data_IF_222103081996
#
_entry.id   IF_222103081996
#
_cell.length_a   1.000
_cell.length_b   1.000
_cell.length_c   1.000
_cell.angle_alpha   90.00
_cell.angle_beta   90.00
_cell.angle_gamma   90.00
#
_symmetry.space_group_name_H-M   'P 1'
#
loop_
_entity.id
_entity.type
_entity.pdbx_description
1 polymer ?
#
# COMPACT_ATOMS: atom_id res chain seq x y z
N UNK A 1 3.86 -13.86 -17.69
CA UNK A 1 3.63 -13.33 -16.09
C UNK A 1 3.24 -11.71 -16.35
N UNK A 2 2.67 -11.45 -15.37
CA UNK A 2 1.55 -10.33 -15.17
C UNK A 2 2.90 -8.86 -14.77
N UNK A 3 2.97 -8.25 -15.36
CA UNK A 3 3.84 -6.87 -15.22
C UNK A 3 2.43 -6.48 -14.17
N UNK A 4 3.32 -5.96 -12.66
CA UNK A 4 2.74 -4.75 -11.79
C UNK A 4 2.38 -3.61 -12.13
N UNK A 5 1.30 -3.00 -12.04
CA UNK A 5 0.65 -1.91 -12.15
C UNK A 5 1.66 -1.19 -11.61
N UNK A 6 1.17 0.57 -12.23
CA UNK A 6 2.13 1.58 -11.93
C UNK A 6 1.35 2.49 -10.85
N UNK A 7 1.68 3.00 -9.41
CA UNK A 7 0.68 3.62 -8.49
C UNK A 7 1.44 4.21 -7.90
N UNK A 8 0.84 5.33 -8.14
CA UNK A 8 1.41 6.91 -7.32
C UNK A 8 1.06 6.15 -5.76
N UNK A 9 1.23 7.00 -4.54
CA UNK A 9 1.23 6.46 -3.23
C UNK A 9 -0.87 6.59 -3.19
N UNK A 10 -1.02 8.10 -3.48
CA UNK A 10 -2.70 8.05 -3.47
C UNK A 10 -3.39 7.42 -3.92
N UNK A 11 -3.14 6.57 -4.59
CA UNK A 11 -3.23 5.47 -5.47
C UNK A 11 -3.34 4.09 -4.67
N UNK A 12 -2.18 4.01 -4.25
CA UNK A 12 -2.40 2.81 -3.16
C UNK A 12 -2.54 3.02 -1.67
N UNK A 13 -2.45 4.14 -1.79
CA UNK A 13 -3.68 4.01 -0.23
C UNK A 13 -5.11 3.92 -0.60
N UNK A 14 -5.63 4.61 -1.69
CA UNK A 14 -7.14 4.09 -1.89
C UNK A 14 -7.27 2.57 -2.06
N UNK A 15 -6.44 1.88 -2.51
CA UNK A 15 -6.74 0.63 -2.83
C UNK A 15 -6.87 0.05 -1.01
N UNK A 16 -5.43 0.33 -0.42
CA UNK A 16 -5.48 -0.21 1.08
C UNK A 16 -6.72 0.14 1.64
N UNK A 17 -7.07 1.61 1.55
CA UNK A 17 -8.19 1.59 2.05
C UNK A 17 -9.03 0.86 1.97
N UNK A 18 -10.10 1.13 0.66
CA UNK A 18 -10.52 0.10 -0.08
C UNK A 18 -10.61 -1.34 0.81
N UNK A 19 -9.53 -1.66 0.94
CA UNK A 19 -9.60 -3.72 1.06
C UNK A 19 -9.57 -3.83 2.44
N UNK A 20 -10.18 -2.80 3.45
CA UNK A 20 -10.28 -2.78 4.19
C UNK A 20 -9.34 -2.40 5.47
N UNK A 21 -8.06 -1.57 4.89
CA UNK A 21 -6.83 -0.95 6.10
C UNK A 21 -6.99 0.02 6.33
N UNK A 22 -6.62 0.02 7.81
CA UNK A 22 -6.83 1.34 7.79
C UNK A 22 -5.66 2.44 8.36
N UNK A 23 -5.15 3.66 8.47
CA UNK A 23 -4.40 4.40 8.55
C UNK A 23 -4.00 4.24 9.67
N UNK A 24 -3.08 4.15 10.40
CA UNK A 24 -2.44 4.15 12.38
C UNK A 24 -2.00 5.69 12.03
N UNK A 25 -0.50 6.09 11.57
CA UNK A 25 -0.02 7.16 11.55
C UNK A 25 0.84 7.36 10.55
N UNK A 26 1.28 8.77 10.52
CA UNK A 26 2.62 9.24 9.65
C UNK A 26 4.31 9.18 10.60
N UNK A 27 5.05 8.61 9.46
CA UNK A 27 6.69 8.84 10.05
C UNK A 27 7.03 9.48 8.90
N UNK A 28 7.24 11.25 9.02
CA UNK A 28 7.79 11.89 7.75
C UNK A 28 6.86 11.82 6.26
N UNK A 29 7.74 11.62 5.41
CA UNK A 29 6.59 11.00 4.23
C UNK A 29 5.67 9.90 4.01
N UNK A 30 6.45 8.65 5.22
CA UNK A 30 6.01 7.26 5.10
C UNK A 30 4.25 7.30 5.91
N UNK A 31 3.44 6.45 5.02
CA UNK A 31 2.61 6.50 6.08
C UNK A 31 1.96 4.87 6.13
N UNK A 32 1.76 4.66 7.37
CA UNK A 32 1.53 3.10 7.83
C UNK A 32 0.19 2.58 7.64
N UNK A 33 -0.13 1.38 7.25
CA UNK A 33 -1.37 1.43 6.69
C UNK A 33 -0.92 -0.09 8.09
N UNK A 34 -2.64 -0.41 8.11
CA UNK A 34 -2.41 -1.80 9.19
C UNK A 34 -4.39 -2.71 9.08
N UNK A 35 -4.42 -3.84 8.43
CA UNK A 35 -5.66 -5.44 8.81
C UNK A 35 -4.91 -6.19 9.37
N UNK A 36 -5.63 -6.85 10.72
CA UNK A 36 -5.61 -7.75 10.76
C UNK A 36 -4.34 -8.34 11.27
N UNK A 37 -3.61 -7.61 11.80
CA UNK A 37 -2.22 -7.59 11.99
C UNK A 37 -1.02 -7.71 11.46
N UNK A 38 -1.58 -7.32 9.54
CA UNK A 38 -0.91 -6.93 8.97
C UNK A 38 -0.39 -5.28 8.79
N UNK A 39 1.23 -4.94 8.39
CA UNK A 39 1.52 -3.54 8.47
C UNK A 39 2.03 -3.17 7.13
N UNK A 40 1.57 -2.25 6.58
CA UNK A 40 2.21 -1.56 4.96
C UNK A 40 2.74 -0.45 5.29
N UNK A 41 3.83 -0.14 4.58
CA UNK A 41 4.39 1.26 4.68
C UNK A 41 4.27 1.81 3.58
N UNK A 42 3.55 2.87 3.23
CA UNK A 42 3.75 3.57 1.67
C UNK A 42 4.51 5.44 1.56
N UNK A 43 5.48 5.18 1.56
CA UNK A 43 6.26 6.61 1.53
C UNK A 43 5.42 7.38 0.63
N UNK A 44 4.98 8.29 0.89
CA UNK A 44 4.38 9.72 -0.15
C UNK A 44 5.37 10.54 -0.48
N UNK A 45 5.96 10.60 -1.38
CA UNK A 45 6.49 11.45 -3.04
C UNK A 45 5.59 12.05 -3.43
N UNK A 46 5.39 13.41 -3.80
CA UNK A 46 4.72 13.68 -4.54
C UNK A 46 5.03 13.87 -6.29
N UNK A 47 4.09 13.84 -7.16
CA UNK A 47 4.06 13.32 -8.43
C UNK A 47 5.01 12.04 -9.06
N UNK A 48 5.46 11.16 -7.77
CA UNK A 48 6.04 10.36 -8.58
C UNK A 48 5.42 8.72 -8.17
N UNK A 49 5.76 7.76 -9.07
CA UNK A 49 4.96 6.17 -9.21
C UNK A 49 6.40 5.93 -7.99
N UNK A 50 5.30 4.46 -6.89
CA UNK A 50 6.09 4.44 -6.25
C UNK A 50 6.80 2.90 -6.75
N UNK A 51 8.13 2.99 -6.16
CA UNK A 51 8.93 1.39 -6.62
C UNK A 51 8.24 0.05 -6.51
N UNK A 52 8.50 -0.34 -8.16
CA UNK A 52 7.62 -1.92 -7.62
C UNK A 52 7.74 -2.65 -6.61
N UNK A 53 8.88 -2.58 -6.14
CA UNK A 53 8.99 -3.69 -4.68
C UNK A 53 7.85 -3.43 -3.60
N UNK A 54 7.94 -1.73 -3.46
CA UNK A 54 6.75 -1.00 -2.61
C UNK A 54 4.88 -1.52 -3.12
N UNK A 55 5.01 -1.43 -4.69
CA UNK A 55 3.79 -1.65 -5.21
C UNK A 55 3.43 -3.28 -5.20
N UNK A 56 4.71 -3.76 -5.13
CA UNK A 56 4.46 -5.42 -5.05
C UNK A 56 4.33 -5.76 -3.69
N UNK A 57 4.87 -5.20 -2.53
CA UNK A 57 4.38 -5.57 -1.10
C UNK A 57 2.39 -5.16 -0.86
N UNK A 58 2.46 -3.77 -1.46
CA UNK A 58 1.00 -3.39 -1.45
C UNK A 58 -0.18 -3.94 -1.71
N UNK A 59 0.39 -4.86 -3.17
CA UNK A 59 -0.86 -5.55 -3.87
C UNK A 59 -0.83 -7.42 -3.10
N UNK A 60 0.43 -7.58 -2.55
CA UNK A 60 0.42 -8.68 -1.43
C UNK A 60 -0.19 -8.72 -0.27
N UNK A 61 -0.32 -7.36 0.15
CA UNK A 61 -0.80 -7.39 1.34
C UNK A 61 -2.29 -7.53 1.29
N UNK A 62 -2.78 -6.46 0.46
CA UNK A 62 -4.28 -6.40 0.11
C UNK A 62 -4.98 -8.30 -0.28
N UNK A 63 -4.18 -9.02 -1.15
CA UNK A 63 -4.23 -10.11 -1.67
C UNK A 63 -4.32 -11.29 -0.38
N UNK A 64 -3.62 -11.04 0.80
CA UNK A 64 -2.89 -11.73 1.97
C UNK A 64 -4.20 -11.75 2.82
N UNK A 65 -5.05 -10.10 2.99
CA UNK A 65 -5.74 -9.98 3.76
C UNK A 65 -7.39 -10.32 3.08
N UNK A 66 -7.52 -10.76 1.90
CA UNK A 66 -8.60 -10.92 1.73
C UNK A 66 -8.46 -12.43 1.79
N UNK A 67 -7.95 -13.02 1.78
CA UNK A 67 -8.03 -14.48 2.11
C UNK A 67 -8.97 -15.11 3.39
N UNK A 68 -8.92 -16.03 3.52
CA UNK A 68 -9.84 -16.78 4.34
C UNK A 68 -9.13 -17.29 5.28
#
# INVERSE_FOLDING_TARGET
MAKLPRLTAPEAEALLLKAGFTWLRSSGSHRIYAKSGRRVVVPFHSGETLHPKIIKQVLEAIEEAASP
#
